data_IF_818908334658
#
_entry.id   IF_818908334658
#
_cell.length_a   1.000
_cell.length_b   1.000
_cell.length_c   1.000
_cell.angle_alpha   90.00
_cell.angle_beta   90.00
_cell.angle_gamma   90.00
#
_symmetry.space_group_name_H-M   'P 1'
#
loop_
_entity.id
_entity.type
_entity.pdbx_description
1 polymer ?
#
# COMPACT_ATOMS: atom_id res chain seq x y z
N UNK A 1 39.99 57.22 -11.58
CA UNK A 1 38.58 57.22 -11.59
C UNK A 1 38.32 56.84 -12.88
N UNK A 2 37.21 55.28 -12.91
CA UNK A 2 36.52 55.26 -12.21
C UNK A 2 36.36 53.47 -11.61
N UNK A 3 36.13 53.20 -10.33
CA UNK A 3 36.27 51.49 -10.05
C UNK A 3 34.64 51.05 -10.55
N UNK A 4 34.96 49.47 -10.03
CA UNK A 4 34.27 49.12 -10.34
C UNK A 4 33.77 48.50 -9.28
N UNK A 5 32.04 48.27 -8.84
CA UNK A 5 31.71 47.98 -7.55
C UNK A 5 32.04 46.42 -7.18
N UNK A 6 32.46 46.06 -6.25
CA UNK A 6 32.02 44.50 -5.59
C UNK A 6 30.82 45.10 -5.10
N UNK A 7 30.29 43.57 -5.04
CA UNK A 7 28.45 43.13 -4.43
C UNK A 7 27.80 43.08 -6.14
N UNK A 8 27.10 41.72 -6.05
CA UNK A 8 26.40 41.17 -5.35
C UNK A 8 26.08 39.43 -5.42
N UNK A 9 25.55 38.86 -4.40
CA UNK A 9 26.38 37.38 -4.21
C UNK A 9 25.63 36.64 -5.16
N UNK A 10 26.56 35.73 -5.44
CA UNK A 10 26.11 34.57 -5.97
C UNK A 10 24.83 33.77 -5.59
N UNK A 11 23.96 33.87 -6.06
CA UNK A 11 22.29 33.30 -5.20
C UNK A 11 22.01 31.93 -5.89
N UNK A 12 23.46 31.35 -5.47
CA UNK A 12 22.83 29.53 -6.26
C UNK A 12 22.35 28.77 -4.75
N UNK A 13 21.23 29.03 -4.60
CA UNK A 13 20.12 28.34 -3.92
C UNK A 13 18.72 28.41 -4.93
N UNK A 14 18.84 27.62 -5.65
CA UNK A 14 17.53 27.17 -6.17
C UNK A 14 16.58 27.10 -4.66
N UNK A 15 15.30 28.25 -4.74
CA UNK A 15 14.30 27.39 -3.38
C UNK A 15 13.92 26.68 -3.39
N UNK A 16 14.40 25.49 -2.21
CA UNK A 16 13.78 24.26 -2.81
C UNK A 16 12.14 24.35 -2.47
N UNK A 17 11.17 23.94 -3.46
CA UNK A 17 9.90 24.01 -3.66
C UNK A 17 9.42 22.84 -3.23
N UNK A 18 8.66 22.58 -3.06
CA UNK A 18 7.37 21.87 -2.12
C UNK A 18 6.71 20.58 -3.36
N UNK A 19 6.96 19.66 -3.80
CA UNK A 19 7.12 18.71 -4.92
C UNK A 19 5.82 17.87 -4.01
N UNK A 20 4.18 18.35 -4.97
CA UNK A 20 3.42 16.21 -4.52
C UNK A 20 3.25 16.07 -5.78
N UNK A 21 3.76 14.75 -5.52
CA UNK A 21 3.49 13.71 -6.98
C UNK A 21 1.88 12.64 -6.52
N UNK A 22 1.14 12.79 -7.08
CA UNK A 22 0.16 11.68 -7.03
C UNK A 22 -0.12 10.62 -8.40
N UNK A 23 -1.04 9.72 -8.30
CA UNK A 23 -1.12 8.48 -9.27
C UNK A 23 -2.15 9.68 -10.14
N UNK A 24 -2.49 9.41 -11.62
CA UNK A 24 -2.97 10.73 -12.77
C UNK A 24 -5.00 10.07 -12.23
N UNK A 25 -5.24 8.41 -11.51
CA UNK A 25 -6.21 8.00 -11.27
C UNK A 25 -7.08 9.64 -10.05
N UNK A 26 -6.22 9.93 -8.92
CA UNK A 26 -6.66 10.72 -8.22
C UNK A 26 -7.36 11.36 -7.55
N UNK A 27 -7.88 12.19 -8.39
CA UNK A 27 -8.57 12.95 -8.74
C UNK A 27 -9.76 12.84 -8.97
N UNK A 28 -9.94 11.25 -9.57
CA UNK A 28 -11.07 10.31 -10.08
C UNK A 28 -12.42 10.49 -9.22
N UNK A 29 -11.52 10.41 -7.56
CA UNK A 29 -12.47 9.70 -6.69
C UNK A 29 -13.26 10.54 -6.69
N UNK A 30 -14.53 10.13 -6.28
CA UNK A 30 -15.48 10.81 -5.14
C UNK A 30 -16.37 9.92 -4.49
N UNK A 31 -16.74 10.19 -3.27
CA UNK A 31 -17.20 9.17 -2.71
C UNK A 31 -19.07 9.26 -2.25
N UNK A 32 -19.24 8.66 -2.74
CA UNK A 32 -20.88 7.99 -3.33
C UNK A 32 -21.50 7.58 -1.81
N UNK A 33 -21.09 8.53 -0.68
CA UNK A 33 -22.36 9.01 0.33
C UNK A 33 -23.33 7.96 0.60
N UNK A 34 -24.36 7.40 1.28
CA UNK A 34 -25.28 6.54 1.13
C UNK A 34 -25.23 5.69 0.48
N UNK A 35 -24.84 5.23 -0.96
CA UNK A 35 -24.50 4.36 -2.15
C UNK A 35 -23.25 3.56 -1.43
N UNK A 36 -22.52 3.66 -0.93
CA UNK A 36 -21.75 2.38 -0.11
C UNK A 36 -22.02 1.49 0.51
N UNK A 37 -21.89 0.33 -0.12
CA UNK A 37 -22.27 -0.61 0.57
C UNK A 37 -21.11 -1.07 1.49
N UNK A 38 -20.25 -0.05 2.23
CA UNK A 38 -19.27 -0.01 3.69
C UNK A 38 -19.44 1.00 4.28
N UNK A 39 -19.00 1.29 5.05
CA UNK A 39 -18.71 2.45 5.93
C UNK A 39 -16.86 3.12 6.70
N UNK A 40 -16.55 3.97 6.53
CA UNK A 40 -15.49 4.44 6.85
C UNK A 40 -15.18 4.54 8.22
N UNK A 41 -16.34 4.13 8.91
CA UNK A 41 -16.63 4.92 10.50
C UNK A 41 -16.38 3.16 11.22
N UNK A 42 -16.30 2.51 10.79
CA UNK A 42 -15.78 1.11 11.66
C UNK A 42 -14.57 0.64 11.43
N UNK A 43 -14.22 -0.63 12.48
CA UNK A 43 -12.82 -1.14 12.65
C UNK A 43 -11.52 -0.54 13.17
N UNK A 44 -11.58 0.66 12.73
CA UNK A 44 -10.43 1.80 13.21
C UNK A 44 -10.78 2.78 13.79
N UNK A 45 -9.42 3.06 14.55
CA UNK A 45 -9.45 4.61 15.23
C UNK A 45 -9.43 5.84 14.44
N UNK A 46 -10.43 6.94 14.24
CA UNK A 46 -10.50 7.87 13.81
C UNK A 46 -9.75 9.18 14.67
N UNK A 47 -8.29 9.15 14.68
CA UNK A 47 -8.05 10.70 14.97
C UNK A 47 -8.46 11.76 14.73
N UNK A 48 -8.46 13.15 15.41
CA UNK A 48 -9.25 14.48 15.27
C UNK A 48 -7.85 15.67 15.41
N UNK A 49 -8.04 16.41 14.28
CA UNK A 49 -6.76 17.28 14.44
C UNK A 49 -7.06 18.02 15.35
N UNK A 50 -6.07 18.94 16.32
CA UNK A 50 -6.38 20.09 16.88
C UNK A 50 -7.23 20.97 16.57
N UNK A 51 -6.82 21.17 15.20
CA UNK A 51 -8.25 22.44 14.88
C UNK A 51 -9.46 22.27 14.91
N UNK A 52 -9.68 20.77 14.85
CA UNK A 52 -11.17 20.11 14.88
C UNK A 52 -11.55 19.71 16.21
N UNK A 53 -10.70 19.29 16.84
CA UNK A 53 -10.65 19.48 18.52
C UNK A 53 -11.07 21.01 19.06
N UNK A 54 -10.91 21.97 18.97
CA UNK A 54 -10.99 23.16 19.17
C UNK A 54 -12.42 23.98 18.67
N UNK A 55 -12.94 23.27 17.82
CA UNK A 55 -14.27 23.42 16.97
C UNK A 55 -15.12 22.75 17.54
N UNK A 56 -14.71 21.28 18.14
CA UNK A 56 -15.90 20.38 18.78
C UNK A 56 -16.29 20.97 20.20
N UNK A 57 -14.77 21.27 20.84
CA UNK A 57 -15.04 22.23 22.21
C UNK A 57 -15.96 23.23 22.37
N UNK A 58 -15.84 24.10 21.40
CA UNK A 58 -16.85 25.45 21.40
C UNK A 58 -18.05 25.03 21.14
N UNK A 59 -18.77 23.79 20.59
CA UNK A 59 -20.07 23.57 19.71
C UNK A 59 -20.77 23.46 21.27
N UNK A 60 -22.06 24.34 21.11
CA UNK A 60 -23.23 24.12 21.67
C UNK A 60 -24.33 23.76 21.30
N UNK A 61 -25.07 23.42 22.62
CA UNK A 61 -26.53 22.73 21.86
C UNK A 61 -26.46 21.15 22.12
N UNK A 62 -27.22 20.38 22.01
CA UNK A 62 -27.56 19.22 21.78
C UNK A 62 -26.37 17.77 21.39
N UNK A 63 -25.93 18.62 19.91
CA UNK A 63 -25.09 17.76 18.97
C UNK A 63 -23.61 18.13 19.61
N UNK A 64 -23.81 19.23 20.25
CA UNK A 64 -22.39 19.32 21.05
C UNK A 64 -22.11 18.58 22.05
N UNK A 65 -23.04 18.78 22.67
CA UNK A 65 -23.35 17.69 24.05
C UNK A 65 -22.86 16.50 23.87
N UNK A 66 -23.49 15.44 22.58
CA UNK A 66 -22.80 14.42 22.32
C UNK A 66 -21.13 14.34 21.88
N UNK A 67 -20.68 15.52 21.18
CA UNK A 67 -19.86 15.59 20.87
C UNK A 67 -18.17 15.40 22.23
N UNK A 68 -18.97 15.93 23.39
CA UNK A 68 -17.99 16.04 24.17
C UNK A 68 -17.95 14.69 25.22
N UNK A 69 -19.15 13.98 25.25
CA UNK A 69 -19.45 12.70 26.01
C UNK A 69 -18.91 11.91 25.12
N UNK A 70 -18.70 11.97 23.31
CA UNK A 70 -17.93 10.94 22.58
C UNK A 70 -16.72 10.94 21.73
N UNK A 71 -16.07 12.05 22.42
CA UNK A 71 -14.62 12.26 22.28
C UNK A 71 -13.60 11.84 23.52
N UNK A 72 -12.42 11.12 22.61
CA UNK A 72 -11.33 10.87 24.35
C UNK A 72 -10.44 11.92 23.73
N UNK A 73 -10.91 13.19 24.91
CA UNK A 73 -10.11 14.11 24.99
C UNK A 73 -8.29 14.57 24.77
N UNK A 74 -8.29 13.32 25.64
CA UNK A 74 -6.67 13.52 26.11
C UNK A 74 -5.91 12.66 24.80
N UNK A 75 -6.05 11.89 23.95
CA UNK A 75 -6.15 11.28 22.50
C UNK A 75 -6.38 11.96 21.76
N UNK A 76 -7.01 12.55 21.48
CA UNK A 76 -7.74 13.09 20.25
C UNK A 76 -8.34 12.46 19.18
N UNK A 77 -9.04 11.21 19.63
CA UNK A 77 -9.67 10.39 18.75
C UNK A 77 -11.27 10.23 19.38
N UNK A 78 -11.94 10.04 18.16
CA UNK A 78 -13.52 9.78 18.22
C UNK A 78 -13.82 8.34 19.23
N UNK A 79 -14.72 8.06 20.52
CA UNK A 79 -14.99 7.09 20.85
C UNK A 79 -15.26 6.32 19.91
N UNK A 80 -15.36 4.94 20.13
CA UNK A 80 -16.43 3.48 19.63
C UNK A 80 -16.93 2.76 20.68
N UNK A 81 -18.03 2.32 20.16
CA UNK A 81 -18.69 1.34 20.76
C UNK A 81 -18.91 0.56 19.52
N UNK A 82 -18.89 -0.66 20.15
CA UNK A 82 -18.54 -2.09 19.06
C UNK A 82 -18.12 -2.33 18.21
N UNK A 83 -16.95 -1.38 17.67
CA UNK A 83 -15.65 -0.98 17.06
C UNK A 83 -16.40 0.04 15.68
N UNK A 84 -17.43 0.33 16.04
CA UNK A 84 -17.98 1.54 15.62
C UNK A 84 -17.76 3.18 15.90
N UNK A 85 -17.06 3.96 15.36
CA UNK A 85 -17.39 5.22 15.74
C UNK A 85 -18.56 5.67 15.79
N UNK A 86 -18.61 6.66 17.29
CA UNK A 86 -19.75 7.03 18.65
C UNK A 86 -20.63 7.89 17.71
N UNK A 87 -20.32 8.71 16.19
CA UNK A 87 -21.14 9.35 15.21
C UNK A 87 -22.04 8.98 13.95
N UNK A 88 -21.43 6.93 13.86
CA UNK A 88 -21.63 6.47 12.99
C UNK A 88 -23.44 5.85 12.93
N UNK A 89 -24.61 6.57 12.55
CA UNK A 89 -25.61 6.21 12.58
C UNK A 89 -26.27 4.42 12.46
N UNK A 90 -27.23 4.43 12.71
CA UNK A 90 -27.82 2.69 12.39
C UNK A 90 -28.31 2.51 10.63
N UNK A 91 -28.26 3.93 9.82
CA UNK A 91 -28.14 4.20 8.82
C UNK A 91 -26.86 3.80 8.14
N UNK A 92 -25.73 4.04 8.58
CA UNK A 92 -24.31 3.49 8.37
C UNK A 92 -23.56 5.05 7.57
N UNK A 93 -24.26 6.24 8.41
CA UNK A 93 -24.44 7.82 7.88
C UNK A 93 -23.60 8.47 9.14
N UNK A 94 -22.90 9.44 8.98
CA UNK A 94 -22.12 9.80 9.44
C UNK A 94 -22.78 11.28 10.27
N UNK A 95 -23.09 11.07 11.81
CA UNK A 95 -24.22 12.76 12.24
C UNK A 95 -22.95 13.35 12.37
N UNK A 96 -21.81 13.74 12.46
CA UNK A 96 -21.10 15.25 12.05
C UNK A 96 -21.54 15.79 10.88
N UNK A 97 -21.75 14.67 9.49
CA UNK A 97 -22.24 15.48 8.38
C UNK A 97 -23.42 15.78 8.62
N UNK A 98 -24.49 14.85 8.88
CA UNK A 98 -26.30 15.13 8.80
C UNK A 98 -26.08 16.36 9.46
N UNK A 99 -25.81 16.14 10.54
CA UNK A 99 -26.09 17.54 11.66
C UNK A 99 -25.36 18.65 12.45
N UNK A 100 -24.10 18.57 11.59
CA UNK A 100 -23.16 19.85 11.54
C UNK A 100 -22.88 20.14 10.35
N UNK A 101 -23.02 19.46 9.20
CA UNK A 101 -22.11 20.24 8.24
C UNK A 101 -20.87 19.34 7.90
N UNK A 102 -20.65 19.20 6.65
CA UNK A 102 -19.06 18.67 5.65
C UNK A 102 -17.79 19.87 6.10
N UNK A 103 -17.80 20.51 6.33
CA UNK A 103 -17.06 21.91 7.27
C UNK A 103 -16.67 21.63 8.86
N UNK A 104 -17.56 20.84 9.54
CA UNK A 104 -17.22 19.93 10.82
C UNK A 104 -16.59 18.67 10.66
N UNK A 105 -15.84 17.87 9.44
CA UNK A 105 -15.62 17.01 9.41
C UNK A 105 -14.11 16.94 9.75
N UNK A 106 -13.79 16.44 10.57
CA UNK A 106 -12.17 16.69 11.51
C UNK A 106 -11.32 16.06 10.07
N UNK A 107 -9.57 16.68 9.38
CA UNK A 107 -8.41 16.31 8.66
C UNK A 107 -9.20 14.88 7.98
N UNK A 108 -9.21 13.97 9.24
CA UNK A 108 -8.99 12.65 8.84
C UNK A 108 -10.26 12.21 8.13
N UNK A 109 -11.41 12.58 8.43
CA UNK A 109 -12.72 12.24 8.16
C UNK A 109 -13.00 13.14 6.69
N UNK A 110 -12.66 13.97 6.35
CA UNK A 110 -12.43 14.75 4.93
C UNK A 110 -11.90 14.26 4.45
N UNK A 111 -10.03 14.35 4.52
CA UNK A 111 -9.46 13.61 3.91
C UNK A 111 -9.45 11.67 3.09
N UNK A 112 -9.98 11.25 3.90
CA UNK A 112 -10.22 9.64 3.84
C UNK A 112 -11.40 9.92 2.34
N UNK A 113 -10.83 8.99 1.42
CA UNK A 113 -9.67 7.90 1.80
C UNK A 113 -7.98 8.22 0.90
N UNK A 114 -7.79 9.33 0.74
CA UNK A 114 -7.41 10.04 0.46
C UNK A 114 -6.19 10.40 1.35
N UNK A 115 -4.83 9.25 1.45
CA UNK A 115 -3.38 9.28 1.97
C UNK A 115 -2.33 10.58 1.41
N UNK A 116 -1.62 10.33 1.98
CA UNK A 116 -0.49 11.52 2.19
C UNK A 116 0.82 10.91 2.69
N UNK A 117 1.60 10.46 2.08
CA UNK A 117 2.89 10.03 3.18
C UNK A 117 3.91 11.27 2.86
N UNK A 118 4.43 12.16 3.75
CA UNK A 118 5.25 13.18 4.25
C UNK A 118 6.87 13.06 4.21
N UNK A 119 7.19 13.54 3.09
CA UNK A 119 9.20 13.27 3.31
C UNK A 119 9.32 14.77 3.04
N UNK A 120 10.73 14.97 3.85
CA UNK A 120 11.52 16.45 3.45
C UNK A 120 11.71 16.99 2.03
N UNK A 121 10.89 18.12 1.66
CA UNK A 121 10.75 18.78 0.74
C UNK A 121 9.73 17.60 -0.87
N UNK A 122 8.57 16.39 -0.26
CA UNK A 122 7.93 16.63 -0.83
C UNK A 122 6.63 15.58 -0.34
N UNK A 123 5.65 15.88 -1.15
CA UNK A 123 4.69 14.92 -0.31
C UNK A 123 4.07 14.23 -1.49
N UNK A 124 3.68 12.45 -1.31
CA UNK A 124 3.33 11.70 -2.23
C UNK A 124 1.01 11.42 -1.76
N UNK A 125 0.66 11.29 -2.43
CA UNK A 125 -0.68 11.39 -2.24
C UNK A 125 -0.93 10.49 -3.26
N UNK A 126 -2.09 9.19 -2.03
CA UNK A 126 -2.81 8.00 -3.28
C UNK A 126 -4.01 7.80 -2.84
N UNK A 127 -4.43 7.37 -2.86
CA UNK A 127 -6.44 6.77 -2.65
C UNK A 127 -5.91 5.39 -1.71
N UNK A 128 -6.46 5.34 -0.81
CA UNK A 128 -6.45 4.02 0.41
C UNK A 128 -7.18 3.32 -0.52
N UNK A 129 -6.75 1.63 -0.87
CA UNK A 129 -7.37 0.18 -0.97
C UNK A 129 -8.33 -0.22 0.02
N UNK A 130 -8.62 0.36 1.48
CA UNK A 130 -9.73 0.52 2.33
C UNK A 130 -10.42 1.05 2.37
N UNK A 131 -10.89 1.67 0.82
CA UNK A 131 -12.04 1.99 0.90
C UNK A 131 -12.27 1.12 -0.61
N UNK A 132 -14.07 0.87 -0.71
CA UNK A 132 -14.15 -0.26 -1.80
C UNK A 132 -14.39 0.88 -3.12
N UNK A 133 -14.49 1.88 -3.32
CA UNK A 133 -14.85 2.69 -4.02
C UNK A 133 -13.70 3.67 -4.80
N UNK A 134 -12.39 3.48 -3.77
CA UNK A 134 -11.09 4.19 -3.96
C UNK A 134 -10.22 2.48 -4.56
N UNK A 135 -10.74 1.32 -3.99
CA UNK A 135 -10.15 -0.05 -4.67
C UNK A 135 -10.66 -0.14 -6.15
N UNK A 136 -11.59 0.32 -6.34
CA UNK A 136 -12.16 -0.10 -7.28
C UNK A 136 -11.69 0.96 -8.75
N UNK A 137 -11.62 2.17 -8.00
CA UNK A 137 -10.69 3.06 -9.45
C UNK A 137 -9.20 2.56 -9.42
N UNK A 138 -8.40 2.10 -8.12
CA UNK A 138 -7.20 1.65 -8.68
C UNK A 138 -7.02 0.31 -9.15
N UNK A 139 -7.72 -0.66 -8.77
CA UNK A 139 -8.05 -2.00 -9.96
C UNK A 139 -8.56 -1.46 -11.25
N UNK A 140 -9.69 -0.89 -11.14
CA UNK A 140 -9.69 -0.82 -12.36
C UNK A 140 -9.28 -0.13 -13.45
N UNK A 141 -7.74 0.52 -12.93
CA UNK A 141 -7.04 1.15 -13.92
C UNK A 141 -6.31 0.20 -15.05
N UNK A 142 -7.21 0.38 -16.06
CA UNK A 142 -6.27 -0.93 -17.23
C UNK A 142 -5.24 -0.19 -17.66
N UNK A 143 -4.83 1.05 -17.95
CA UNK A 143 -3.63 1.76 -18.32
C UNK A 143 -2.25 1.51 -17.41
N UNK A 144 -1.07 1.56 -17.72
CA UNK A 144 -0.08 1.47 -16.73
C UNK A 144 -0.52 3.27 -16.16
N UNK A 145 -0.12 2.80 -14.72
CA UNK A 145 -0.05 4.17 -13.93
C UNK A 145 0.79 5.49 -14.36
N UNK A 146 0.28 6.25 -14.16
CA UNK A 146 1.33 7.85 -14.51
C UNK A 146 1.11 8.78 -13.27
N UNK A 147 2.08 8.94 -13.03
CA UNK A 147 2.57 9.89 -11.91
C UNK A 147 2.46 11.21 -12.06
N UNK A 148 1.69 12.10 -11.64
CA UNK A 148 1.26 13.84 -11.92
C UNK A 148 2.23 14.16 -10.87
N UNK A 149 2.71 15.16 -11.13
CA UNK A 149 3.60 16.47 -10.28
C UNK A 149 3.62 17.67 -10.53
N UNK A 150 3.16 18.11 -8.57
CA UNK A 150 2.85 19.93 -8.99
C UNK A 150 3.98 20.17 -8.08
N UNK A 151 4.32 21.62 -8.13
CA UNK A 151 5.32 22.28 -6.98
C UNK A 151 4.69 23.35 -6.24
N UNK A 152 4.93 23.77 -5.39
CA UNK A 152 4.10 24.54 -3.94
C UNK A 152 5.53 25.40 -3.98
N UNK A 153 5.66 26.79 -3.27
CA UNK A 153 7.08 27.87 -2.79
C UNK A 153 6.80 27.57 -1.39
N UNK A 154 6.05 26.76 -0.88
CA UNK A 154 6.60 26.33 0.67
C UNK A 154 7.54 25.62 0.97
N UNK A 155 8.52 25.60 1.89
CA UNK A 155 9.50 24.83 2.65
C UNK A 155 9.14 24.37 3.97
N UNK A 156 9.35 23.59 3.96
CA UNK A 156 9.73 22.68 4.84
C UNK A 156 10.95 21.77 5.23
N UNK A 157 11.57 21.67 6.51
CA UNK A 157 12.61 21.25 7.20
C UNK A 157 12.68 20.31 8.07
N UNK A 158 13.29 19.54 8.46
CA UNK A 158 12.96 18.22 9.06
C UNK A 158 14.50 17.89 9.50
N UNK A 159 15.20 17.90 11.02
CA UNK A 159 16.48 17.80 11.13
C UNK A 159 17.08 17.07 11.05
N UNK A 160 16.60 15.63 11.29
CA UNK A 160 17.11 14.67 11.29
C UNK A 160 16.54 13.80 9.41
N UNK A 161 16.24 14.22 8.67
CA UNK A 161 15.81 13.48 7.42
C UNK A 161 17.14 13.04 7.25
N UNK A 162 17.65 11.46 6.68
CA UNK A 162 18.59 11.27 5.65
C UNK A 162 18.34 11.67 3.88
N UNK A 163 18.54 12.41 4.13
CA UNK A 163 18.30 12.86 2.59
C UNK A 163 18.85 12.44 1.36
N UNK A 164 19.97 11.53 1.56
CA UNK A 164 21.09 10.88 0.81
C UNK A 164 20.66 9.53 0.53
N UNK A 165 19.62 8.60 1.58
CA UNK A 165 19.59 7.51 1.70
C UNK A 165 18.04 8.02 0.72
N UNK A 166 17.03 8.68 1.05
CA UNK A 166 16.35 8.94 0.37
C UNK A 166 16.42 8.93 -0.97
N UNK A 167 17.14 10.08 -1.60
CA UNK A 167 17.27 10.20 -3.10
C UNK A 167 17.81 8.85 -3.85
N UNK A 168 18.71 7.82 -2.78
CA UNK A 168 18.52 6.36 -3.46
C UNK A 168 17.48 5.83 -3.28
N UNK A 169 16.61 5.79 -2.34
CA UNK A 169 15.40 5.23 -2.23
C UNK A 169 14.45 5.66 -3.55
N UNK A 170 14.37 6.77 -4.12
CA UNK A 170 13.70 7.47 -5.02
C UNK A 170 14.07 6.97 -6.22
N UNK A 171 15.16 7.22 -6.58
CA UNK A 171 15.66 6.91 -7.53
C UNK A 171 15.81 5.30 -8.18
N UNK A 172 15.73 4.42 -6.74
CA UNK A 172 15.25 3.07 -6.90
C UNK A 172 13.96 2.68 -7.06
N UNK A 173 13.22 3.37 -6.40
CA UNK A 173 11.60 3.06 -6.51
C UNK A 173 11.48 3.63 -8.00
N UNK A 174 11.83 4.61 -8.57
CA UNK A 174 11.23 4.73 -10.34
C UNK A 174 11.32 4.04 -10.93
N UNK A 175 12.63 3.46 -11.18
CA UNK A 175 12.95 2.35 -11.59
C UNK A 175 12.37 0.83 -11.51
N UNK A 176 12.01 0.87 -10.13
CA UNK A 176 11.16 -0.25 -9.86
C UNK A 176 9.41 -0.20 -10.31
N UNK A 177 9.35 1.26 -10.69
CA UNK A 177 8.29 1.70 -11.06
C UNK A 177 7.57 1.30 -12.57
N UNK A 178 8.94 2.00 -13.27
CA UNK A 178 8.91 1.58 -14.56
C UNK A 178 9.32 0.00 -15.16
N UNK A 179 10.05 -0.65 -14.35
CA UNK A 179 10.00 -2.12 -14.78
C UNK A 179 8.90 -2.81 -14.48
N UNK A 180 7.74 -2.63 -13.43
CA UNK A 180 6.26 -2.75 -13.02
C UNK A 180 5.44 -2.18 -13.94
N UNK A 181 5.20 -1.12 -15.05
CA UNK A 181 4.81 -1.00 -15.86
C UNK A 181 4.85 -1.15 -17.28
N UNK A 182 6.11 -1.88 -17.31
CA UNK A 182 6.63 -2.30 -19.33
C UNK A 182 6.01 -3.61 -19.23
N UNK A 183 4.44 -3.91 -19.67
CA UNK A 183 3.58 -4.87 -19.80
C UNK A 183 4.09 -5.70 -21.02
N UNK A 184 5.77 -5.39 -21.81
CA UNK A 184 6.28 -6.34 -22.42
C UNK A 184 6.93 -7.08 -21.68
N UNK A 185 7.01 -7.22 -20.61
CA UNK A 185 7.52 -8.33 -19.70
C UNK A 185 6.51 -8.91 -19.32
N UNK A 186 6.30 -10.30 -18.50
CA UNK A 186 5.52 -11.28 -17.50
C UNK A 186 5.34 -10.74 -15.84
N UNK A 187 4.85 -10.54 -15.69
CA UNK A 187 4.60 -9.93 -13.86
C UNK A 187 5.38 -10.66 -13.04
N UNK A 188 5.24 -12.04 -13.42
CA UNK A 188 6.83 -12.52 -12.85
C UNK A 188 8.02 -12.16 -12.97
N UNK A 189 8.55 -11.43 -13.79
CA UNK A 189 9.95 -11.20 -14.01
C UNK A 189 9.71 -9.64 -13.69
N UNK A 190 9.42 -8.74 -13.83
CA UNK A 190 9.02 -7.61 -13.29
C UNK A 190 8.74 -7.56 -11.97
N UNK A 191 8.27 -8.13 -11.39
CA UNK A 191 8.02 -8.68 -9.71
C UNK A 191 9.44 -9.05 -9.05
N UNK A 192 9.99 -10.34 -9.76
CA UNK A 192 11.39 -10.93 -9.52
C UNK A 192 12.79 -9.85 -9.60
N UNK A 193 12.46 -8.73 -11.03
CA UNK A 193 13.49 -7.94 -10.81
C UNK A 193 13.44 -6.74 -10.08
N UNK A 194 12.00 -6.63 -9.41
CA UNK A 194 12.01 -5.52 -8.16
C UNK A 194 12.73 -6.27 -6.82
N UNK A 195 12.42 -7.46 -6.76
CA UNK A 195 12.77 -8.06 -5.80
C UNK A 195 14.34 -8.23 -5.33
N UNK A 196 14.74 -8.45 -6.70
CA UNK A 196 15.90 -8.28 -6.77
C UNK A 196 16.68 -7.06 -6.64
N UNK A 197 16.61 -6.02 -7.37
CA UNK A 197 16.99 -4.72 -7.03
C UNK A 197 17.12 -4.13 -5.99
N UNK A 198 15.77 -4.75 -4.88
CA UNK A 198 15.87 -4.03 -3.22
C UNK A 198 16.64 -4.69 -2.52
N UNK A 199 16.80 -6.10 -2.86
CA UNK A 199 17.46 -6.79 -1.76
C UNK A 199 19.24 -6.51 -2.24
N UNK A 200 19.60 -6.01 -3.56
CA UNK A 200 21.21 -5.67 -3.71
C UNK A 200 21.16 -4.00 -2.71
N UNK A 201 20.35 -3.54 -3.40
CA UNK A 201 20.43 -1.85 -2.39
C UNK A 201 20.47 -2.01 -1.14
N UNK A 202 19.33 -3.07 -0.21
CA UNK A 202 19.55 -3.29 1.01
C UNK A 202 21.13 -4.23 1.50
N UNK A 203 21.90 -4.44 0.52
CA UNK A 203 23.30 -5.12 0.86
C UNK A 203 24.30 -4.24 0.66
N UNK A 204 23.46 -2.87 0.04
CA UNK A 204 24.47 -1.85 0.35
C UNK A 204 24.54 -1.08 1.44
N UNK A 205 23.35 -0.70 1.73
CA UNK A 205 23.02 -0.15 2.77
C UNK A 205 23.59 -0.80 4.52
N UNK A 206 23.05 -1.98 4.27
CA UNK A 206 23.79 -2.98 5.82
C UNK A 206 25.64 -3.16 5.44
N UNK A 207 26.08 -2.44 4.33
CA UNK A 207 27.34 -2.66 3.92
C UNK A 207 28.09 -1.43 4.57
N UNK A 208 27.29 -0.05 4.37
CA UNK A 208 27.95 1.45 4.28
C UNK A 208 28.28 1.73 3.41
N UNK A 209 27.51 0.93 1.85
CA UNK A 209 28.28 1.23 0.53
C UNK A 209 27.01 1.95 -0.28
N UNK A 210 26.50 2.48 0.21
CA UNK A 210 25.21 3.53 -0.67
C UNK A 210 25.61 4.49 -1.70
N UNK A 211 26.80 5.00 -1.76
CA UNK A 211 27.41 5.38 -2.76
C UNK A 211 27.55 4.90 -4.47
N UNK A 212 27.15 3.34 -3.90
CA UNK A 212 27.25 2.16 -5.30
C UNK A 212 26.13 1.82 -5.47
N UNK A 213 25.08 2.93 -4.66
CA UNK A 213 23.66 2.20 -5.48
C UNK A 213 23.51 3.27 -6.93
N UNK A 214 23.97 3.95 -6.99
CA UNK A 214 23.90 4.48 -8.64
C UNK A 214 24.46 3.55 -10.02
N UNK A 215 25.25 2.67 -9.42
CA UNK A 215 25.90 1.78 -10.48
C UNK A 215 25.38 0.20 -10.34
N UNK A 216 24.71 0.61 -9.03
CA UNK A 216 23.08 -0.67 -9.23
C UNK A 216 21.96 -0.64 -9.84
N UNK A 217 21.51 0.67 -9.73
CA UNK A 217 20.64 1.38 -10.38
C UNK A 217 20.57 1.21 -11.98
N UNK A 218 22.01 1.87 -12.85
CA UNK A 218 22.01 1.88 -13.76
C UNK A 218 22.10 0.16 -14.41
N UNK A 219 22.89 -0.65 -13.44
CA UNK A 219 22.67 -1.94 -13.89
C UNK A 219 21.56 -3.07 -14.14
N UNK A 220 20.57 -2.45 -13.50
CA UNK A 220 19.28 -3.31 -13.61
C UNK A 220 18.02 -2.62 -14.39
N UNK A 221 18.77 -1.12 -15.07
CA UNK A 221 17.92 -0.33 -15.88
C UNK A 221 18.59 -1.04 -17.35
N UNK A 222 19.61 -0.92 -16.93
CA UNK A 222 20.28 -1.84 -18.53
C UNK A 222 19.89 -3.42 -18.90
N UNK A 223 19.75 -3.93 -17.61
CA UNK A 223 19.10 -5.46 -17.88
C UNK A 223 17.74 -5.44 -17.61
N UNK A 224 16.50 -4.71 -17.21
CA UNK A 224 15.61 -4.11 -17.94
C UNK A 224 15.38 -3.76 -19.28
N UNK A 225 16.21 -3.06 -19.96
CA UNK A 225 16.07 -2.57 -21.29
C UNK A 225 16.40 -3.47 -22.77
N UNK A 226 17.31 -4.84 -21.68
CA UNK A 226 17.65 -6.28 -22.31
C UNK A 226 16.59 -7.32 -22.70
N UNK A 227 16.06 -7.02 -22.19
CA UNK A 227 15.24 -8.20 -20.92
C UNK A 227 15.58 -9.60 -20.99
N UNK A 228 16.29 -9.34 -19.95
CA UNK A 228 17.68 -9.96 -19.13
C UNK A 228 17.49 -10.25 -17.23
N UNK A 229 16.47 -11.14 -16.72
CA UNK A 229 16.93 -11.60 -15.67
C UNK A 229 18.61 -11.28 -15.04
N UNK A 230 18.94 -10.72 -14.32
CA UNK A 230 20.34 -10.38 -13.55
C UNK A 230 20.14 -12.04 -12.81
N UNK A 231 21.53 -12.71 -13.15
CA UNK A 231 21.96 -13.70 -12.73
C UNK A 231 22.47 -13.66 -11.50
N UNK A 232 22.29 -14.96 -10.52
CA UNK A 232 22.63 -15.41 -9.13
C UNK A 232 21.07 -15.62 -8.03
N UNK A 233 20.00 -15.28 -8.74
CA UNK A 233 18.88 -15.87 -8.18
C UNK A 233 18.37 -17.49 -8.42
N UNK A 234 18.92 -18.05 -7.70
CA UNK A 234 18.45 -19.01 -7.48
C UNK A 234 17.10 -19.51 -7.08
N UNK A 235 16.17 -20.09 -7.34
CA UNK A 235 15.11 -20.24 -6.91
C UNK A 235 14.93 -21.81 -6.30
N UNK A 236 14.24 -21.09 -5.07
CA UNK A 236 13.78 -22.58 -4.06
C UNK A 236 13.33 -23.57 -5.13
N UNK A 237 13.50 -24.94 -5.08
CA UNK A 237 12.71 -25.98 -4.72
C UNK A 237 11.76 -26.53 -4.17
N UNK A 238 10.70 -25.30 -4.00
CA UNK A 238 9.57 -25.26 -3.14
C UNK A 238 8.33 -24.99 -3.76
N UNK A 239 7.11 -25.44 -3.27
CA UNK A 239 5.99 -24.90 -4.05
C UNK A 239 4.96 -23.84 -3.48
N UNK A 240 4.50 -22.61 -4.41
CA UNK A 240 3.53 -21.62 -4.25
C UNK A 240 2.65 -22.48 -3.20
N UNK A 241 2.42 -23.11 -3.04
CA UNK A 241 1.53 -23.63 -1.91
C UNK A 241 2.47 -23.06 -0.25
N UNK A 242 3.39 -24.02 -0.04
CA UNK A 242 4.17 -24.20 1.29
C UNK A 242 4.26 -22.38 1.59
N UNK A 243 4.61 -21.57 0.12
CA UNK A 243 4.86 -20.24 0.68
C UNK A 243 3.93 -19.42 1.39
N UNK A 244 3.19 -19.58 0.65
CA UNK A 244 1.74 -18.88 0.24
C UNK A 244 1.09 -19.43 1.73
N UNK A 245 0.89 -20.66 1.84
CA UNK A 245 0.41 -21.37 3.20
C UNK A 245 1.10 -20.58 4.61
N UNK A 246 2.22 -19.96 4.35
CA UNK A 246 2.93 -20.00 5.72
C UNK A 246 2.46 -18.41 5.68
N UNK A 247 2.30 -17.59 4.18
CA UNK A 247 2.48 -16.45 4.29
C UNK A 247 0.43 -15.83 4.45
N UNK A 248 -0.29 -16.94 4.43
CA UNK A 248 -1.68 -16.68 5.21
C UNK A 248 -1.79 -16.74 6.33
N UNK A 249 -0.59 -17.82 6.74
CA UNK A 249 -1.04 -18.33 8.39
C UNK A 249 -0.56 -16.80 9.35
N UNK A 250 0.50 -15.66 9.04
CA UNK A 250 0.41 -14.43 9.06
C UNK A 250 -0.90 -13.48 9.36
N UNK A 251 -1.97 -13.81 8.71
CA UNK A 251 -3.33 -13.07 9.44
C UNK A 251 -3.66 -13.50 11.21
N UNK A 252 -3.55 -14.73 11.19
CA UNK A 252 -3.67 -15.19 12.50
C UNK A 252 -2.99 -14.59 13.58
N UNK A 253 -1.49 -13.86 13.40
CA UNK A 253 -1.11 -13.18 13.90
C UNK A 253 -1.19 -11.89 14.18
N UNK A 254 -1.87 -11.21 13.77
CA UNK A 254 -2.58 -9.93 12.91
C UNK A 254 -3.44 -9.40 14.63
N UNK A 255 -3.52 -8.58 14.95
CA UNK A 255 -4.50 -7.88 15.72
C UNK A 255 -6.01 -7.80 14.49
N UNK A 256 -6.84 -8.12 15.22
CA UNK A 256 -8.73 -8.32 14.74
C UNK A 256 -8.83 -7.29 14.85
N UNK A 257 -9.46 -6.54 13.56
CA UNK A 257 -9.44 -5.00 13.22
C UNK A 257 -11.80 -5.29 12.82
N UNK A 258 -11.98 -5.90 11.23
CA UNK A 258 -12.68 -6.35 11.13
C UNK A 258 -13.56 -7.42 11.88
N UNK A 259 -14.69 -7.34 12.78
CA UNK A 259 -15.47 -8.65 13.53
C UNK A 259 -15.78 -9.98 12.82
N UNK A 260 -15.84 -9.81 11.16
CA UNK A 260 -16.07 -10.85 10.84
C UNK A 260 -14.37 -11.50 9.94
N UNK A 261 -13.71 -10.42 10.27
CA UNK A 261 -12.66 -11.12 9.46
C UNK A 261 -11.77 -12.55 10.30
N UNK A 262 -12.04 -12.60 11.45
CA UNK A 262 -11.52 -14.01 11.76
C UNK A 262 -12.24 -15.37 11.37
N UNK A 263 -13.44 -15.00 11.31
CA UNK A 263 -14.41 -16.17 10.31
C UNK A 263 -13.92 -16.24 8.88
N UNK A 264 -14.02 -14.80 8.10
CA UNK A 264 -13.94 -15.16 6.76
C UNK A 264 -12.37 -15.64 7.02
N UNK A 265 -11.31 -15.51 7.14
CA UNK A 265 -9.64 -15.61 7.29
C UNK A 265 -9.50 -17.12 7.46
N UNK A 266 -10.67 -17.90 8.33
CA UNK A 266 -10.58 -18.73 8.63
C UNK A 266 -11.35 -20.11 7.94
N UNK A 267 -12.56 -19.30 7.09
CA UNK A 267 -13.36 -20.17 5.34
C UNK A 267 -12.33 -19.87 4.59
N UNK A 268 -11.76 -18.54 4.30
CA UNK A 268 -10.71 -18.79 3.03
C UNK A 268 -9.56 -19.93 3.11
N UNK A 269 -8.94 -19.99 4.77
CA UNK A 269 -7.81 -20.33 4.61
C UNK A 269 -8.65 -22.47 4.67
N UNK A 270 -9.46 -22.59 4.98
CA UNK A 270 -9.58 -24.01 4.70
C UNK A 270 -10.43 -24.44 3.27
N UNK A 271 -10.73 -23.19 2.38
CA UNK A 271 -11.41 -23.61 0.89
C UNK A 271 -9.84 -24.09 0.43
N UNK A 272 -8.98 -23.38 0.49
CA UNK A 272 -7.59 -22.95 -0.09
C UNK A 272 -6.60 -24.40 0.32
N UNK A 273 -6.74 -24.51 1.31
CA UNK A 273 -5.33 -25.17 2.04
C UNK A 273 -5.70 -26.51 2.80
N UNK A 274 -7.17 -26.47 3.04
CA UNK A 274 -7.81 -27.80 4.01
C UNK A 274 -7.91 -29.48 3.08
N UNK A 275 -7.81 -28.88 1.71
CA UNK A 275 -7.83 -30.63 0.88
C UNK A 275 -6.10 -31.12 0.44
N UNK A 276 -5.11 -30.15 0.99
CA UNK A 276 -4.07 -30.42 0.99
C UNK A 276 -3.27 -30.03 -0.43
N UNK A 277 -1.69 -30.05 -0.75
CA UNK A 277 -1.44 -29.50 -2.12
C UNK A 277 -1.77 -30.03 -3.74
N UNK A 278 -2.07 -30.86 -3.74
CA UNK A 278 -2.81 -31.51 -4.82
C UNK A 278 -3.95 -30.67 -5.33
N UNK A 279 -4.97 -30.67 -4.25
CA UNK A 279 -6.19 -29.70 -4.38
C UNK A 279 -5.94 -27.99 -4.73
N UNK A 280 -4.86 -27.93 -4.16
CA UNK A 280 -4.97 -26.32 -3.92
C UNK A 280 -4.23 -25.78 -5.81
N UNK A 281 -3.28 -26.99 -6.31
CA UNK A 281 -2.39 -26.57 -7.35
C UNK A 281 -3.34 -26.60 -8.56
N UNK A 282 -4.94 -27.58 -8.44
CA UNK A 282 -5.59 -28.42 -9.58
C UNK A 282 -6.51 -27.22 -9.49
N UNK A 283 -7.20 -26.43 -8.68
CA UNK A 283 -8.12 -25.36 -8.48
C UNK A 283 -6.97 -24.07 -9.11
N UNK A 284 -5.91 -24.16 -8.89
CA UNK A 284 -4.98 -22.56 -8.63
C UNK A 284 -4.95 -22.47 -10.77
N UNK A 285 -4.61 -24.21 -11.11
CA UNK A 285 -5.02 -23.62 -12.62
C UNK A 285 -5.98 -23.46 -13.32
N UNK A 286 -7.30 -23.89 -12.82
CA UNK A 286 -8.44 -23.57 -13.15
C UNK A 286 -9.23 -22.47 -12.92
N UNK A 287 -8.62 -21.32 -11.57
CA UNK A 287 -8.69 -19.93 -11.40
C UNK A 287 -7.86 -19.24 -12.16
N UNK A 288 -6.24 -19.54 -12.75
CA UNK A 288 -6.02 -18.94 -13.33
C UNK A 288 -6.43 -18.53 -15.24
N UNK A 289 -7.19 -20.12 -15.80
CA UNK A 289 -8.05 -19.98 -16.57
C UNK A 289 -9.57 -19.10 -16.80
N UNK A 290 -10.00 -18.66 -15.51
CA UNK A 290 -11.02 -18.07 -15.10
C UNK A 290 -11.00 -16.67 -15.95
N UNK A 291 -12.34 -16.07 -15.74
CA UNK A 291 -12.49 -14.42 -16.92
C UNK A 291 -11.59 -13.27 -16.09
N UNK A 292 -11.46 -13.66 -14.57
CA UNK A 292 -10.70 -13.03 -13.15
C UNK A 292 -9.20 -13.54 -13.28
N UNK A 293 -8.71 -14.66 -13.77
CA UNK A 293 -7.52 -15.53 -13.58
C UNK A 293 -6.82 -14.69 -14.95
N UNK A 294 -7.52 -14.29 -16.21
CA UNK A 294 -6.88 -13.76 -17.13
C UNK A 294 -6.52 -12.16 -17.02
N UNK A 295 -7.37 -11.39 -16.16
CA UNK A 295 -6.97 -10.56 -15.72
C UNK A 295 -6.38 -10.13 -14.63
N UNK A 296 -5.77 -11.07 -13.67
CA UNK A 296 -4.86 -11.01 -12.71
C UNK A 296 -3.34 -10.84 -13.16
N UNK A 297 -2.30 -10.56 -14.44
CA UNK A 297 -1.32 -9.92 -14.71
C UNK A 297 -1.64 -8.09 -13.96
N UNK A 298 -2.80 -7.96 -14.76
CA UNK A 298 -2.92 -6.14 -14.24
C UNK A 298 -3.22 -5.42 -12.93
N UNK A 299 -3.79 -6.69 -12.03
CA UNK A 299 -4.79 -6.52 -10.83
C UNK A 299 -3.35 -6.25 -10.27
N UNK A 300 -2.16 -7.61 -10.23
CA UNK A 300 -0.96 -7.37 -9.82
C UNK A 300 -0.58 -6.52 -9.62
N UNK A 301 -0.02 -6.03 -11.38
CA UNK A 301 0.85 -4.48 -11.56
C UNK A 301 -0.27 -3.43 -10.72
N UNK A 302 -1.10 -3.33 -10.46
CA UNK A 302 -2.16 -2.22 -10.07
C UNK A 302 -1.56 -2.24 -8.70
N UNK A 303 -1.65 -3.64 -7.97
CA UNK A 303 -1.14 -3.70 -6.48
C UNK A 303 -0.07 -3.64 -6.11
N UNK A 304 1.01 -4.23 -6.80
CA UNK A 304 2.19 -3.43 -6.63
C UNK A 304 2.68 -2.48 -6.95
N UNK A 305 2.23 -1.63 -8.11
CA UNK A 305 2.55 -0.46 -8.17
C UNK A 305 2.02 0.52 -7.29
N UNK A 306 0.42 0.77 -6.23
CA UNK A 306 -0.10 0.73 -5.64
C UNK A 306 0.93 0.83 -3.90
N UNK A 307 1.71 -0.34 -3.70
CA UNK A 307 2.23 -0.69 -2.12
C UNK A 307 4.01 -0.05 -2.34
N UNK A 308 4.52 -0.20 -3.82
CA UNK A 308 5.70 0.39 -4.20
C UNK A 308 5.10 1.58 -3.72
N UNK A 309 4.64 2.40 -4.87
CA UNK A 309 4.93 3.83 -4.46
C UNK A 309 4.14 4.40 -3.55
N UNK A 310 3.34 3.98 -2.43
CA UNK A 310 2.52 3.88 -0.77
C UNK A 310 4.23 3.98 0.00
N UNK A 311 4.76 2.79 -0.04
CA UNK A 311 5.55 2.13 1.24
C UNK A 311 7.06 2.00 0.85
N UNK A 312 7.66 2.12 -0.44
CA UNK A 312 8.65 1.64 -0.33
C UNK A 312 10.08 2.86 0.12
N UNK A 313 9.41 4.68 -0.58
CA UNK A 313 10.02 5.19 0.27
C UNK A 313 10.21 5.63 1.62
N UNK A 314 9.26 4.59 2.40
CA UNK A 314 9.45 4.97 4.11
C UNK A 314 10.39 4.25 4.59
N UNK A 315 11.17 3.41 3.96
CA UNK A 315 12.38 3.05 4.32
C UNK A 315 13.62 3.62 4.53
N UNK A 316 12.86 5.49 4.32
CA UNK A 316 14.08 6.42 4.87
C UNK A 316 14.27 6.01 6.59
N UNK A 317 13.20 5.85 7.30
CA UNK A 317 12.95 5.71 8.81
C UNK A 317 13.36 4.76 9.25
N UNK A 318 13.80 3.73 8.24
CA UNK A 318 14.02 2.21 8.97
C UNK A 318 15.31 1.92 8.56
N UNK A 319 15.69 1.91 7.40
CA UNK A 319 16.46 1.14 6.61
C UNK A 319 16.38 0.41 5.49
N UNK A 320 15.22 0.14 5.75
CA UNK A 320 14.76 -1.30 5.18
C UNK A 320 14.17 -1.33 3.58
N UNK A 321 14.32 -0.86 2.63
CA UNK A 321 13.81 -1.28 1.21
C UNK A 321 13.26 -2.33 0.66
N UNK A 322 14.09 -3.41 1.16
CA UNK A 322 13.91 -4.68 1.07
C UNK A 322 12.70 -5.52 1.28
N UNK A 323 12.70 -5.15 2.39
CA UNK A 323 11.50 -5.35 3.68
C UNK A 323 9.97 -4.63 3.07
N UNK A 324 10.26 -3.42 2.70
CA UNK A 324 9.23 -3.00 2.04
C UNK A 324 8.82 -3.77 0.57
N UNK A 325 9.81 -3.85 0.04
CA UNK A 325 9.81 -4.49 -1.90
C UNK A 325 8.64 -5.88 -1.03
N UNK A 326 9.44 -6.71 -0.32
CA UNK A 326 8.82 -8.09 0.37
C UNK A 326 7.34 -7.94 0.44
N UNK A 327 7.14 -6.66 1.60
CA UNK A 327 5.92 -6.86 1.98
C UNK A 327 4.76 -6.14 0.87
N UNK A 328 5.71 -5.38 -0.28
CA UNK A 328 4.63 -4.64 -1.14
C UNK A 328 4.14 -6.47 -2.20
N UNK A 329 4.90 -7.18 -2.70
CA UNK A 329 4.97 -8.58 -3.22
C UNK A 329 4.37 -9.66 -2.48
N UNK A 330 4.39 -9.20 -1.24
CA UNK A 330 3.30 -10.61 -0.12
C UNK A 330 2.15 -10.44 -0.25
N UNK A 331 1.95 -9.24 -0.04
CA UNK A 331 0.64 -8.34 -0.05
C UNK A 331 -0.02 -8.34 -1.16
N UNK A 332 0.32 -8.63 -2.31
CA UNK A 332 0.29 -8.60 -3.59
C UNK A 332 -0.41 -10.19 -3.46
N UNK A 333 0.08 -10.84 -3.36
CA UNK A 333 0.28 -12.15 -3.45
C UNK A 333 -0.69 -12.71 -2.36
N UNK A 334 -1.05 -12.08 -1.86
CA UNK A 334 -1.77 -12.66 -0.15
C UNK A 334 -3.07 -12.55 -0.73
N UNK A 335 -3.71 -10.73 -1.47
CA UNK A 335 -4.76 -11.05 -1.64
C UNK A 335 -5.20 -11.61 -3.16
N UNK A 336 -4.14 -12.37 -4.09
CA UNK A 336 -4.84 -12.99 -5.05
C UNK A 336 -4.94 -14.61 -4.44
N UNK A 337 -4.33 -14.72 -3.53
CA UNK A 337 -4.69 -15.90 -2.75
C UNK A 337 -6.02 -15.85 -2.24
N UNK A 338 -6.27 -14.73 -1.72
CA UNK A 338 -7.94 -14.33 -1.13
C UNK A 338 -8.82 -14.34 -2.27
N UNK A 339 -8.70 -13.71 -3.57
CA UNK A 339 -9.30 -13.66 -4.15
C UNK A 339 -9.59 -15.33 -5.14
N UNK A 340 -8.31 -16.09 -4.96
CA UNK A 340 -9.01 -17.75 -5.72
C UNK A 340 -9.57 -18.65 -4.29
N UNK A 341 -9.76 -17.97 -2.95
CA UNK A 341 -9.77 -18.83 -1.88
C UNK A 341 -12.20 -18.37 -2.42
N UNK A 342 -12.04 -17.57 -2.24
CA UNK A 342 -13.11 -16.33 -2.79
C UNK A 342 -13.58 -17.81 -3.93
N UNK A 343 -13.26 -17.42 -5.24
CA UNK A 343 -13.29 -17.76 -5.95
C UNK A 343 -13.81 -19.51 -6.59
N UNK A 344 -13.21 -20.38 -5.29
CA UNK A 344 -13.29 -21.51 -4.84
C UNK A 344 -14.29 -21.95 -4.07
N UNK A 345 -15.01 -20.79 -2.95
CA UNK A 345 -15.92 -20.81 -2.24
C UNK A 345 -17.38 -20.42 -3.32
N UNK A 346 -16.93 -19.84 -3.75
CA UNK A 346 -18.35 -19.09 -4.96
C UNK A 346 -18.39 -20.22 -6.04
N UNK A 347 -18.02 -21.55 -6.07
CA UNK A 347 -18.34 -22.35 -6.84
C UNK A 347 -17.69 -22.12 -8.22
N UNK A 348 -16.72 -21.41 -8.55
CA UNK A 348 -15.70 -20.89 -9.78
C UNK A 348 -16.03 -19.57 -10.57
N UNK A 349 -16.64 -18.99 -9.79
CA UNK A 349 -17.01 -17.94 -10.37
C UNK A 349 -16.58 -16.50 -9.09
N UNK A 350 -15.86 -15.51 -10.19
CA UNK A 350 -15.64 -14.39 -9.28
C UNK A 350 -15.19 -13.10 -9.91
N UNK A 351 -16.22 -12.09 -9.51
CA UNK A 351 -16.34 -10.87 -10.18
C UNK A 351 -15.54 -9.48 -10.33
N UNK A 352 -14.98 -8.95 -11.17
CA UNK A 352 -14.03 -7.73 -10.45
C UNK A 352 -14.71 -7.00 -9.31
N UNK A 353 -15.31 -7.08 -8.71
CA UNK A 353 -15.92 -6.23 -7.65
C UNK A 353 -15.97 -7.18 -6.21
N UNK A 354 -15.93 -8.32 -7.02
CA UNK A 354 -15.09 -9.12 -5.41
C UNK A 354 -13.61 -9.63 -5.22
N UNK A 355 -13.01 -9.12 -6.48
CA UNK A 355 -11.62 -9.19 -6.44
C UNK A 355 -11.30 -7.72 -5.64
N UNK A 356 -12.09 -6.78 -6.17
CA UNK A 356 -11.70 -5.64 -5.21
C UNK A 356 -12.22 -5.09 -3.89
N UNK A 357 -13.34 -6.24 -3.38
CA UNK A 357 -13.61 -6.49 -2.21
C UNK A 357 -12.34 -6.85 -1.50
N UNK A 358 -11.95 -8.47 -1.85
CA UNK A 358 -10.75 -8.88 -1.15
C UNK A 358 -9.91 -7.97 -0.80
N UNK A 359 -9.20 -6.68 -1.37
CA UNK A 359 -7.75 -5.88 -1.41
C UNK A 359 -8.54 -4.81 -0.73
N UNK A 360 -9.52 -4.35 -0.61
CA UNK A 360 -10.49 -3.78 0.52
C UNK A 360 -10.31 -4.02 1.26
N UNK A 361 -10.98 -5.61 1.81
CA UNK A 361 -10.63 -6.25 3.16
C UNK A 361 -9.59 -6.39 3.96
N UNK A 362 -8.57 -7.07 2.68
CA UNK A 362 -7.07 -7.44 2.74
C UNK A 362 -6.78 -5.75 3.61
N UNK A 363 -6.84 -4.62 2.62
CA UNK A 363 -6.36 -2.84 3.51
C UNK A 363 -6.75 -2.90 4.39
N UNK A 364 -8.01 -2.89 4.71
CA UNK A 364 -8.31 -2.60 6.03
C UNK A 364 -8.70 -3.02 7.14
N UNK A 365 -7.40 -4.56 7.23
CA UNK A 365 -7.58 -5.64 8.08
C UNK A 365 -5.72 -4.99 8.38
N UNK A 366 -5.06 -4.88 7.47
CA UNK A 366 -3.52 -4.93 7.37
C UNK A 366 -3.26 -3.11 7.24
N UNK A 367 -3.04 -2.46 6.58
CA UNK A 367 -3.03 -0.50 6.41
C UNK A 367 -3.42 0.09 7.53
N UNK A 368 -4.67 -0.14 8.17
CA UNK A 368 -5.52 0.28 8.80
C UNK A 368 -4.54 0.30 10.46
N UNK A 369 -3.34 -0.89 10.65
CA UNK A 369 -3.15 -1.14 11.37
C UNK A 369 -1.46 -0.80 11.65
N UNK A 370 -0.56 -0.31 12.61
CA UNK A 370 1.05 -0.26 12.11
C UNK A 370 1.13 -1.64 13.00
N UNK A 371 0.66 -1.87 13.61
CA UNK A 371 1.11 -3.28 14.77
C UNK A 371 1.22 -4.55 13.29
N UNK A 372 -0.29 -4.74 12.33
CA UNK A 372 -0.41 -5.51 11.50
C UNK A 372 0.81 -5.61 10.29
N UNK A 373 0.76 -3.90 9.70
CA UNK A 373 2.02 -3.90 9.11
C UNK A 373 3.37 -4.31 9.63
N UNK A 374 3.92 -4.03 11.00
CA UNK A 374 4.80 -4.28 11.42
C UNK A 374 4.57 -5.86 11.80
N UNK A 375 4.04 -7.10 11.37
CA UNK A 375 3.68 -8.10 11.70
C UNK A 375 4.08 -8.84 10.29
N UNK A 376 3.41 -8.32 9.19
CA UNK A 376 4.19 -8.45 8.04
C UNK A 376 5.31 -8.09 7.45
N UNK A 377 5.81 -6.62 7.50
CA UNK A 377 7.23 -6.48 6.87
C UNK A 377 7.71 -7.61 8.30
N UNK A 378 8.03 -7.47 9.07
CA UNK A 378 9.46 -8.43 10.03
C UNK A 378 9.34 -9.99 9.22
N UNK A 379 7.62 -10.44 9.70
CA UNK A 379 7.81 -11.65 8.92
C UNK A 379 8.79 -11.91 7.87
N UNK A 380 8.19 -10.99 6.52
CA UNK A 380 8.77 -11.37 5.51
C UNK A 380 10.40 -11.52 5.36
N UNK A 381 10.95 -9.82 6.37
CA UNK A 381 12.42 -10.22 6.75
C UNK A 381 12.91 -11.07 7.41
N UNK A 382 11.99 -11.89 8.48
CA UNK A 382 13.15 -12.51 9.32
C UNK A 382 12.98 -13.97 9.67
N UNK A 383 11.81 -14.28 9.03
CA UNK A 383 11.71 -15.67 8.95
C UNK A 383 12.10 -16.69 7.37
N UNK A 384 12.62 -17.45 7.53
CA UNK A 384 13.32 -18.49 6.45
C UNK A 384 12.51 -18.68 5.62
N UNK A 385 11.17 -19.13 5.86
CA UNK A 385 10.09 -19.16 4.53
C UNK A 385 9.89 -18.34 3.60
N UNK A 386 10.40 -16.89 3.82
CA UNK A 386 10.27 -15.85 2.98
C UNK A 386 11.58 -15.36 2.36
N UNK A 387 12.11 -16.14 2.36
CA UNK A 387 13.49 -15.90 1.73
C UNK A 387 13.58 -15.64 0.34
N UNK A 388 14.44 -14.93 -0.33
CA UNK A 388 14.62 -14.31 -1.37
C UNK A 388 14.03 -15.27 -2.37
N UNK A 389 14.75 -16.70 -2.62
CA UNK A 389 14.26 -17.65 -3.54
C UNK A 389 13.48 -18.42 -3.35
N UNK A 390 12.39 -18.14 -2.11
CA UNK A 390 11.30 -18.90 -1.82
C UNK A 390 10.34 -17.97 -2.51
N UNK A 391 10.30 -16.64 -2.28
CA UNK A 391 9.53 -15.74 -2.65
C UNK A 391 8.98 -15.73 -4.53
N UNK A 392 10.29 -15.78 -5.01
CA UNK A 392 10.62 -16.19 -6.45
C UNK A 392 10.05 -16.78 -6.70
N UNK A 393 10.26 -18.41 -6.51
CA UNK A 393 9.30 -19.49 -6.42
C UNK A 393 7.98 -19.50 -6.41
N UNK A 394 7.04 -18.85 -5.32
CA UNK A 394 6.02 -18.42 -5.36
C UNK A 394 5.17 -17.35 -6.46
N UNK A 395 6.13 -16.36 -7.21
CA UNK A 395 6.14 -15.13 -7.84
C UNK A 395 5.79 -16.00 -9.05
N UNK A 396 6.64 -17.16 -9.31
CA UNK A 396 6.90 -17.42 -10.56
C UNK A 396 6.26 -18.52 -10.95
N UNK A 397 5.13 -19.24 -10.09
CA UNK A 397 4.49 -20.41 -9.94
C UNK A 397 3.54 -20.07 -10.99
N UNK A 398 3.01 -19.75 -11.68
CA UNK A 398 2.08 -19.57 -12.47
C UNK A 398 2.31 -19.49 -13.69
N UNK A 399 3.60 -18.75 -14.16
CA UNK A 399 4.66 -18.64 -15.56
C UNK A 399 5.12 -19.71 -15.93
N UNK A 400 5.35 -20.99 -14.99
CA UNK A 400 6.32 -22.16 -15.37
C UNK A 400 5.09 -22.86 -15.96
N UNK A 401 4.24 -22.78 -16.41
CA UNK A 401 3.01 -23.71 -17.14
C UNK A 401 3.55 -23.88 -18.74
N UNK A 402 5.06 -24.36 -18.97
CA UNK A 402 4.83 -24.89 -20.16
C UNK A 402 6.45 -25.97 -20.43
#
# INVERSE_FOLDING_TARGET
MKRCPAGEGCSIYKEVQMIYTFPHYYNHFKCTASGCPDTCCAGWGIMIDSASLKKYRNMDGPFGSRLHNSIHWKEGSFKQYHGRCAFLNEENLCDIYSEAGPEYLCRTCRTYPRHIEEFEGCREMTLCLSCIEAATIILGCEEPVRFLTREDERQETYEDFDFFLFTKLMDARELALDILRDRTWSWEDRTSMCLGLAHDLQARIRKGRLYEADGLIERYRRAAGRRRLPSGWDRASCSRYEVMEEAFSLFSEMEVLGKDWPAFVSGMKAALYGKGRQAYETRRRAFLESEIGKRLPVLKEQLMVYFVFTYFCGAVYNGNPYGKMKMAATATLLIEELAQALWTDQGGRLTFLDFADAAHRFSREVEHSDSNKAVLEEAVVRRPGFALRRLLAAVESDGSGE
#
